data_IF_578065745650
#
_entry.id   IF_578065745650
#
_cell.length_a   1.000
_cell.length_b   1.000
_cell.length_c   1.000
_cell.angle_alpha   90.00
_cell.angle_beta   90.00
_cell.angle_gamma   90.00
#
_symmetry.space_group_name_H-M   'P 1'
#
loop_
_entity.id
_entity.type
_entity.pdbx_description
1 polymer ?
#
# COMPACT_ATOMS: atom_id res chain seq x y z
N UNK A 1 5.46 -12.01 1.70
CA UNK A 1 7.08 -11.68 2.34
C UNK A 1 7.02 -9.87 2.05
N UNK A 2 7.65 -9.16 2.70
CA UNK A 2 7.97 -7.72 3.06
C UNK A 2 9.12 -7.09 2.15
N UNK A 3 8.88 -6.04 1.37
CA UNK A 3 10.16 -5.58 0.59
C UNK A 3 10.47 -3.89 0.80
N UNK A 4 11.56 -3.38 1.62
CA UNK A 4 11.62 -2.26 1.80
C UNK A 4 12.60 -1.37 1.40
N UNK A 5 12.87 -1.58 0.24
CA UNK A 5 13.93 -0.72 -0.63
C UNK A 5 13.73 0.63 -0.95
N UNK A 6 12.24 0.88 -1.59
CA UNK A 6 11.64 2.03 -1.96
C UNK A 6 9.89 1.97 -1.76
N UNK A 7 9.84 2.64 -0.17
CA UNK A 7 8.05 2.35 0.48
C UNK A 7 8.51 0.79 1.21
N UNK A 8 7.24 0.31 1.39
CA UNK A 8 7.10 -0.88 1.58
C UNK A 8 6.13 -1.46 0.66
N UNK A 9 6.89 -2.89 0.35
CA UNK A 9 6.32 -3.64 -1.08
C UNK A 9 5.97 -4.58 0.05
N UNK A 10 4.52 -5.53 0.14
CA UNK A 10 4.20 -6.79 0.45
C UNK A 10 3.80 -7.49 -0.64
N UNK A 11 4.29 -8.78 -0.54
CA UNK A 11 4.14 -9.69 -1.76
C UNK A 11 2.78 -10.85 -0.52
N UNK A 12 1.92 -11.10 -1.58
CA UNK A 12 1.19 -12.02 -0.82
C UNK A 12 1.38 -13.66 -1.38
N UNK A 13 0.54 -14.79 -0.89
CA UNK A 13 0.66 -15.76 -1.45
C UNK A 13 -0.16 -15.73 -2.77
N UNK A 14 -1.06 -15.43 -3.04
CA UNK A 14 -1.73 -15.48 -4.39
C UNK A 14 -1.83 -14.66 -5.10
N UNK A 15 0.10 -14.75 -5.36
CA UNK A 15 0.50 -13.59 -6.90
C UNK A 15 0.47 -12.45 -6.56
N UNK A 16 -0.42 -11.80 -5.68
CA UNK A 16 -0.69 -10.14 -5.15
C UNK A 16 0.17 -9.84 -4.87
N UNK A 17 0.28 -8.52 -5.18
CA UNK A 17 1.37 -7.26 -4.43
C UNK A 17 0.49 -5.64 -3.86
N UNK A 18 0.95 -5.15 -2.89
CA UNK A 18 0.79 -4.16 -2.86
C UNK A 18 2.30 -3.41 -2.54
N UNK A 19 1.99 -1.95 -2.99
CA UNK A 19 3.28 -1.21 -2.76
C UNK A 19 2.87 0.36 -2.03
N UNK A 20 2.93 0.50 -0.29
CA UNK A 20 2.99 2.02 -0.22
C UNK A 20 4.46 2.72 -0.36
N UNK A 21 3.92 3.88 -0.67
CA UNK A 21 5.64 4.44 -0.85
C UNK A 21 4.95 6.22 -0.90
N UNK A 22 5.90 6.55 -0.07
CA UNK A 22 5.55 8.70 0.14
C UNK A 22 6.29 9.00 -0.97
N UNK A 23 5.66 9.66 -1.25
CA UNK A 23 6.02 10.81 -2.77
C UNK A 23 7.02 11.48 -2.38
N UNK A 24 8.23 11.61 -3.43
CA UNK A 24 9.72 12.65 -3.42
C UNK A 24 9.21 13.55 -3.36
N UNK A 25 8.61 14.17 -4.54
CA UNK A 25 8.03 15.34 -5.03
C UNK A 25 6.87 16.00 -4.52
N UNK A 26 5.78 15.13 -4.01
CA UNK A 26 4.42 15.62 -3.44
C UNK A 26 3.78 15.34 -2.03
N UNK A 27 3.40 16.13 -0.95
CA UNK A 27 2.82 15.93 -0.27
C UNK A 27 2.22 14.27 -0.02
N UNK A 28 2.25 13.40 -0.29
CA UNK A 28 1.37 12.37 -0.52
C UNK A 28 1.98 10.92 -0.76
N UNK A 29 0.90 10.08 0.06
CA UNK A 29 1.54 8.65 -0.18
C UNK A 29 0.79 8.18 -1.48
N UNK A 30 1.54 7.25 -2.11
CA UNK A 30 1.06 6.38 -3.39
C UNK A 30 0.23 5.05 -3.11
N UNK A 31 -0.53 4.64 -3.37
CA UNK A 31 -0.77 2.91 -2.78
C UNK A 31 -0.96 2.39 -4.51
N UNK A 32 -0.10 1.60 -4.74
CA UNK A 32 0.02 0.33 -5.74
C UNK A 32 -0.51 -0.77 -5.81
N UNK A 33 -0.98 -1.57 -6.26
CA UNK A 33 -1.65 -2.71 -6.19
C UNK A 33 -1.89 -3.59 -7.44
N UNK A 34 -1.33 -5.15 -7.40
CA UNK A 34 -1.34 -6.07 -8.30
C UNK A 34 -2.10 -6.88 -7.70
N UNK A 35 -3.14 -7.77 -8.64
CA UNK A 35 -3.76 -9.07 -8.19
C UNK A 35 -4.41 -9.89 -9.34
N UNK A 36 -4.50 -11.03 -8.96
CA UNK A 36 -5.81 -12.03 -10.21
C UNK A 36 -7.12 -11.58 -9.80
N UNK A 37 -7.10 -10.43 -10.67
CA UNK A 37 -8.81 -9.98 -10.81
C UNK A 37 -9.23 -8.75 -10.23
N UNK A 38 -10.24 -8.05 -10.79
CA UNK A 38 -10.73 -6.34 -9.86
C UNK A 38 -11.31 -6.71 -8.76
N UNK A 39 -11.82 -7.90 -8.03
CA UNK A 39 -12.31 -7.92 -6.91
C UNK A 39 -10.92 -7.78 -5.62
N UNK A 40 -9.80 -8.30 -5.98
CA UNK A 40 -9.03 -8.57 -5.41
C UNK A 40 -7.82 -7.17 -5.57
N UNK A 41 -7.85 -6.82 -6.28
CA UNK A 41 -7.11 -5.47 -6.86
C UNK A 41 -7.91 -4.40 -5.29
N UNK A 42 -9.32 -4.34 -6.03
CA UNK A 42 -9.87 -3.40 -4.71
C UNK A 42 -9.91 -4.13 -3.40
N UNK A 43 -10.11 -4.76 -3.01
CA UNK A 43 -9.50 -5.47 -1.26
C UNK A 43 -8.07 -4.28 -1.19
N UNK A 44 -7.43 -5.30 -1.42
CA UNK A 44 -6.24 -4.41 -1.46
C UNK A 44 -5.73 -2.91 -1.43
N UNK A 45 -6.32 -2.56 -2.39
CA UNK A 45 -6.52 -1.35 -2.10
C UNK A 45 -6.91 -0.17 -1.40
N UNK A 46 -8.04 -0.85 -0.76
CA UNK A 46 -8.74 -0.38 0.17
C UNK A 46 -8.23 -0.74 1.85
N UNK A 47 -7.52 -2.01 1.81
CA UNK A 47 -6.32 -2.14 2.76
C UNK A 47 -5.52 -0.84 2.68
N UNK A 48 -4.72 -0.93 2.02
CA UNK A 48 -3.59 0.10 1.36
C UNK A 48 -3.76 1.39 1.74
N UNK A 49 -4.88 2.18 1.44
CA UNK A 49 -5.64 3.07 1.83
C UNK A 49 -5.82 3.35 3.19
N UNK A 50 -6.56 2.48 3.80
CA UNK A 50 -6.85 2.33 5.05
C UNK A 50 -5.53 2.19 6.38
N UNK A 51 -4.14 1.30 5.80
CA UNK A 51 -3.31 1.75 6.64
C UNK A 51 -2.54 2.76 6.45
N UNK A 52 -2.39 3.52 5.48
CA UNK A 52 -1.52 4.66 5.57
C UNK A 52 -2.78 5.80 6.12
N UNK A 53 -3.68 5.62 6.00
CA UNK A 53 -4.76 6.55 6.57
C UNK A 53 -4.40 6.79 8.53
N UNK A 54 -4.62 5.12 8.78
CA UNK A 54 -4.32 5.38 10.17
C UNK A 54 -2.88 5.50 10.77
N UNK A 55 -1.91 5.18 9.95
CA UNK A 55 -0.32 5.77 10.27
C UNK A 55 -0.08 7.37 10.35
N UNK A 56 -1.21 7.90 9.40
CA UNK A 56 -0.98 9.27 9.23
C UNK A 56 -1.60 9.59 10.18
N UNK A 57 -2.54 9.21 10.69
CA UNK A 57 -3.63 9.84 12.24
C UNK A 57 -2.93 9.53 13.04
N UNK A 58 -2.25 8.34 13.93
CA UNK A 58 -0.98 8.51 14.46
C UNK A 58 -0.06 9.00 14.74
N UNK A 59 0.59 9.60 14.04
CA UNK A 59 1.25 10.52 13.88
C UNK A 59 1.09 11.83 14.36
N UNK A 60 -0.17 12.06 14.15
CA UNK A 60 -0.76 13.78 13.83
C UNK A 60 -1.16 13.82 16.02
N UNK A 61 -1.48 12.39 16.88
CA UNK A 61 -1.80 12.90 18.34
C UNK A 61 -0.28 12.73 19.12
#
# INVERSE_FOLDING_TARGET
KVIDIDGIKILHEDSAWMLLRPSGTEPIFRVFVEAPGDKRAKELMEEGLKTVNKAVADLKN
#
